data_IF_412690961664
#
_entry.id   IF_412690961664
#
_cell.length_a   1.000
_cell.length_b   1.000
_cell.length_c   1.000
_cell.angle_alpha   90.00
_cell.angle_beta   90.00
_cell.angle_gamma   90.00
#
_symmetry.space_group_name_H-M   'P 1'
#
loop_
_entity.id
_entity.type
_entity.pdbx_description
1 polymer ?
#
# COMPACT_ATOMS: atom_id res chain seq x y z
N UNK A 1 -25.80 19.61 2.20
CA UNK A 1 -24.06 19.80 1.26
C UNK A 1 -23.39 19.20 1.78
N UNK A 2 -22.73 18.00 1.16
CA UNK A 2 -21.58 17.59 1.31
C UNK A 2 -20.67 18.49 1.59
N UNK A 3 -19.70 18.20 2.32
CA UNK A 3 -18.22 18.89 2.58
C UNK A 3 -17.65 18.42 1.55
N UNK A 4 -17.17 19.07 0.80
CA UNK A 4 -16.36 18.78 -0.15
C UNK A 4 -15.19 17.92 0.54
N UNK A 5 -14.41 16.83 -0.09
CA UNK A 5 -13.44 16.26 1.23
C UNK A 5 -12.00 16.96 0.98
N UNK A 6 -11.62 17.45 1.93
CA UNK A 6 -10.67 18.53 2.39
C UNK A 6 -9.25 17.64 1.88
N UNK A 7 -8.60 18.36 1.30
CA UNK A 7 -7.08 17.75 0.77
C UNK A 7 -6.35 17.63 2.38
N UNK A 8 -6.17 15.73 2.01
CA UNK A 8 -5.18 15.65 2.71
C UNK A 8 -3.78 16.56 2.73
N UNK A 9 -2.85 16.85 3.71
CA UNK A 9 -1.96 17.11 3.97
C UNK A 9 -0.94 16.44 3.56
N UNK A 10 0.19 15.84 2.73
CA UNK A 10 1.05 15.25 2.77
C UNK A 10 2.64 15.83 2.99
N UNK A 11 3.29 14.98 3.80
CA UNK A 11 4.70 15.77 3.91
C UNK A 11 5.60 15.21 2.59
N UNK A 12 6.24 15.96 1.47
CA UNK A 12 7.17 15.60 0.34
C UNK A 12 8.21 15.57 0.77
N UNK A 13 8.74 14.12 1.18
CA UNK A 13 10.58 14.09 1.39
C UNK A 13 11.20 15.10 0.69
N UNK A 14 11.47 15.00 -0.95
CA UNK A 14 11.99 15.16 -2.29
C UNK A 14 11.85 17.14 -1.53
N UNK A 15 10.75 17.71 -1.53
CA UNK A 15 10.51 19.29 -1.48
C UNK A 15 10.61 19.91 -0.21
N UNK A 16 10.74 18.81 1.02
CA UNK A 16 11.08 18.97 2.04
C UNK A 16 9.80 20.12 2.93
N UNK A 17 8.76 20.13 2.58
CA UNK A 17 7.67 20.99 2.40
C UNK A 17 6.26 20.24 2.47
N UNK A 18 5.25 20.32 3.23
CA UNK A 18 3.63 19.74 3.14
C UNK A 18 3.60 20.46 1.76
N UNK A 19 2.94 19.20 0.85
CA UNK A 19 1.96 19.41 0.00
C UNK A 19 0.51 19.17 -0.06
N UNK A 20 -0.24 19.59 -0.96
CA UNK A 20 -1.88 19.15 -0.85
C UNK A 20 -1.34 18.22 -2.43
N UNK A 21 -2.01 16.51 -1.47
CA UNK A 21 -2.66 16.26 -2.91
C UNK A 21 -3.48 15.96 -3.67
N UNK A 22 -4.25 16.93 -4.56
CA UNK A 22 -5.42 16.35 -5.01
C UNK A 22 -5.71 15.90 -5.98
N UNK A 23 -5.77 14.58 -5.21
CA UNK A 23 -6.65 13.40 -6.11
C UNK A 23 -8.03 14.08 -6.63
N UNK A 24 -7.81 14.35 -8.15
CA UNK A 24 -9.28 14.01 -8.69
C UNK A 24 -9.46 12.71 -8.59
N UNK A 25 -10.38 12.20 -7.55
CA UNK A 25 -10.63 10.89 -7.54
C UNK A 25 -11.78 11.05 -8.43
N UNK A 26 -11.88 10.27 -9.87
CA UNK A 26 -12.53 9.75 -10.58
C UNK A 26 -13.66 9.47 -10.48
N UNK A 27 -15.04 10.74 -10.24
CA UNK A 27 -15.91 10.75 -9.10
C UNK A 27 -16.80 9.54 -9.85
N UNK A 28 -16.91 8.49 -10.56
CA UNK A 28 -17.54 6.95 -11.12
C UNK A 28 -16.66 6.02 -10.50
N UNK A 29 -16.05 6.18 -9.75
CA UNK A 29 -14.88 5.54 -9.46
C UNK A 29 -14.83 5.23 -7.83
N UNK A 30 -15.01 6.66 -7.38
CA UNK A 30 -15.01 7.09 -6.02
C UNK A 30 -16.05 7.66 -5.33
N UNK A 31 -17.33 7.35 -5.66
CA UNK A 31 -18.50 7.84 -4.56
C UNK A 31 -18.39 7.80 -3.00
N UNK A 32 -17.77 7.82 -2.80
CA UNK A 32 -17.88 7.41 -1.02
C UNK A 32 -19.18 7.85 -0.38
N UNK A 33 -20.49 8.32 -0.66
CA UNK A 33 -21.39 8.59 0.30
C UNK A 33 -22.13 7.55 0.55
N UNK A 34 -22.51 7.64 1.82
CA UNK A 34 -23.13 6.38 2.52
C UNK A 34 -24.34 6.44 2.49
N UNK A 35 -25.11 6.62 1.30
CA UNK A 35 -26.49 6.15 1.25
C UNK A 35 -26.76 4.85 0.32
N UNK A 36 -27.94 4.56 1.37
CA UNK A 36 -28.20 3.35 1.25
C UNK A 36 -28.83 2.95 -0.38
N UNK A 37 -28.28 3.06 -0.86
CA UNK A 37 -28.34 2.95 -2.49
C UNK A 37 -27.59 1.41 -2.93
N UNK A 38 -28.75 0.67 -3.95
CA UNK A 38 -28.73 -0.76 -4.20
C UNK A 38 -27.47 -1.01 -5.12
N UNK A 39 -27.25 0.21 -5.72
CA UNK A 39 -26.17 0.06 -6.95
C UNK A 39 -24.73 0.34 -6.66
N UNK A 40 -24.12 0.33 -5.37
CA UNK A 40 -22.87 0.21 -4.72
C UNK A 40 -22.74 -1.15 -4.37
N UNK A 41 -23.74 -2.11 -3.57
CA UNK A 41 -24.01 -3.41 -3.46
C UNK A 41 -23.58 -4.26 -4.87
N UNK A 42 -24.14 -3.81 -5.67
CA UNK A 42 -23.78 -4.13 -7.03
C UNK A 42 -22.37 -3.85 -7.28
N UNK A 43 -21.66 -2.89 -7.31
CA UNK A 43 -20.47 -2.37 -7.68
C UNK A 43 -19.60 -3.04 -6.80
N UNK A 44 -19.55 -3.71 -5.41
CA UNK A 44 -18.95 -4.09 -4.90
C UNK A 44 -19.06 -5.64 -4.84
N UNK A 45 -20.18 -6.23 -6.48
CA UNK A 45 -20.32 -7.69 -6.25
C UNK A 45 -19.18 -8.17 -6.72
N UNK A 46 -18.59 -9.39 -6.73
CA UNK A 46 -17.11 -10.37 -7.93
C UNK A 46 -17.52 -9.99 -9.11
N UNK A 47 -18.66 -9.87 -9.57
CA UNK A 47 -19.15 -10.02 -11.19
C UNK A 47 -18.68 -8.33 -11.72
N UNK A 48 -19.35 -7.65 -10.76
CA UNK A 48 -18.95 -6.36 -11.43
C UNK A 48 -17.18 -5.38 -11.15
N UNK A 49 -16.63 -6.36 -10.39
CA UNK A 49 -15.01 -6.35 -10.48
C UNK A 49 -14.13 -7.28 -11.97
N UNK A 50 -14.71 -8.57 -12.33
CA UNK A 50 -14.86 -9.25 -13.42
C UNK A 50 -15.09 -8.41 -14.31
N UNK A 51 -15.50 -8.29 -14.51
CA UNK A 51 -16.60 -6.69 -15.79
C UNK A 51 -15.30 -5.90 -16.26
N UNK A 52 -15.38 -4.98 -15.23
CA UNK A 52 -14.22 -3.76 -15.04
C UNK A 52 -12.77 -3.85 -15.38
N UNK A 53 -12.34 -5.28 -14.64
CA UNK A 53 -11.34 -6.05 -15.21
C UNK A 53 -10.98 -6.13 -16.69
N UNK A 54 -11.78 -7.04 -17.11
CA UNK A 54 -12.24 -7.33 -18.64
C UNK A 54 -12.18 -5.68 -19.13
N UNK A 55 -12.93 -5.18 -18.73
CA UNK A 55 -12.73 -3.54 -19.43
C UNK A 55 -11.52 -2.93 -20.05
N UNK A 56 -10.86 -2.54 -18.56
CA UNK A 56 -9.21 -1.86 -18.28
C UNK A 56 -7.91 -2.84 -19.20
N UNK A 57 -8.20 -4.20 -19.09
CA UNK A 57 -7.49 -5.07 -19.89
C UNK A 57 -8.03 -5.02 -21.32
N UNK A 58 -9.05 -3.99 -22.08
CA UNK A 58 -9.15 -3.92 -23.23
C UNK A 58 -8.28 -3.01 -23.97
N UNK A 59 -7.87 -3.34 -24.99
CA UNK A 59 -6.94 -2.78 -25.65
C UNK A 59 -6.96 -0.98 -26.54
N UNK A 60 -8.79 -1.03 -26.35
CA UNK A 60 -9.49 0.42 -26.41
C UNK A 60 -8.94 1.59 -25.09
N UNK A 61 -8.87 0.78 -24.14
CA UNK A 61 -8.18 1.74 -23.04
C UNK A 61 -7.04 2.30 -23.08
N UNK A 62 -5.68 2.09 -23.79
CA UNK A 62 -4.77 2.27 -24.12
C UNK A 62 -5.01 3.84 -24.63
N UNK A 63 -5.95 4.36 -24.98
CA UNK A 63 -6.30 5.61 -25.37
C UNK A 63 -6.71 6.75 -24.35
N UNK A 64 -6.60 6.36 -22.77
CA UNK A 64 -6.85 7.24 -21.43
C UNK A 64 -5.36 7.48 -20.91
N UNK A 65 -4.42 6.38 -21.28
CA UNK A 65 -2.93 6.54 -21.11
C UNK A 65 -2.62 8.14 -20.94
N UNK A 66 -2.53 8.66 -22.28
CA UNK A 66 -1.96 9.99 -22.70
C UNK A 66 -2.68 10.82 -21.45
N UNK A 67 -3.46 10.66 -21.43
CA UNK A 67 -4.35 12.10 -20.91
C UNK A 67 -4.23 11.91 -19.70
N UNK A 68 -3.87 10.50 -18.79
CA UNK A 68 -3.85 10.44 -17.27
C UNK A 68 -2.30 10.96 -17.34
N UNK A 69 -1.04 10.67 -17.77
CA UNK A 69 0.22 11.11 -17.45
C UNK A 69 0.67 12.41 -17.86
N UNK A 70 -0.34 12.94 -18.68
CA UNK A 70 -0.47 14.65 -18.81
C UNK A 70 -1.10 15.65 -17.23
N UNK A 71 -2.09 14.62 -17.08
CA UNK A 71 -3.01 15.67 -16.12
C UNK A 71 -2.15 15.19 -14.56
N UNK A 72 -1.50 14.00 -14.46
CA UNK A 72 -0.87 13.86 -13.10
C UNK A 72 0.68 14.06 -13.12
N UNK A 73 0.95 14.28 -14.26
CA UNK A 73 2.73 15.18 -14.65
C UNK A 73 3.56 13.38 -14.48
N UNK A 74 2.98 12.36 -14.79
CA UNK A 74 3.79 11.33 -14.24
C UNK A 74 5.16 11.25 -15.72
N UNK A 75 6.25 11.16 -14.84
CA UNK A 75 7.37 11.27 -15.66
C UNK A 75 8.00 9.67 -15.90
N UNK A 76 7.09 9.73 -17.60
CA UNK A 76 7.50 8.36 -18.40
C UNK A 76 8.62 8.09 -18.57
N UNK A 77 9.55 8.96 -18.35
CA UNK A 77 11.40 8.70 -18.80
C UNK A 77 12.19 7.73 -17.42
N UNK A 78 11.29 7.26 -16.59
CA UNK A 78 11.81 6.50 -15.56
C UNK A 78 11.56 4.94 -15.64
N UNK A 79 10.91 4.83 -16.61
CA UNK A 79 9.61 3.69 -17.20
C UNK A 79 10.73 3.19 -18.46
N UNK A 80 10.52 1.47 -18.15
CA UNK A 80 10.97 1.04 -19.55
C UNK A 80 9.86 1.20 -20.89
N UNK A 81 10.92 1.44 -21.64
CA UNK A 81 10.30 2.01 -23.04
C UNK A 81 9.48 0.92 -23.71
N UNK A 82 8.15 0.66 -23.33
CA UNK A 82 7.52 -0.08 -24.07
C UNK A 82 5.80 0.27 -24.53
N UNK A 83 5.66 -0.70 -25.70
CA UNK A 83 4.40 -0.67 -26.22
C UNK A 83 2.97 -1.15 -25.19
N UNK A 84 2.50 -0.25 -24.50
CA UNK A 84 1.09 -1.05 -23.84
C UNK A 84 0.20 -1.45 -24.52
N UNK A 85 -0.50 -2.46 -24.25
CA UNK A 85 -1.67 -3.04 -24.78
C UNK A 85 -2.92 -2.87 -24.15
N UNK A 86 -3.11 -2.08 -22.90
CA UNK A 86 -3.89 -1.40 -22.32
C UNK A 86 -3.65 -0.34 -21.62
N UNK A 87 -4.78 -0.39 -20.60
CA UNK A 87 -4.68 0.56 -19.48
C UNK A 87 -4.09 -0.05 -17.97
N UNK A 88 -4.71 -1.32 -18.18
CA UNK A 88 -4.01 -2.22 -17.02
C UNK A 88 -2.41 -2.56 -17.18
N UNK A 89 -2.26 -2.89 -17.97
CA UNK A 89 -0.86 -2.95 -18.86
C UNK A 89 0.06 -2.12 -18.74
N UNK A 90 -0.62 -0.77 -18.76
CA UNK A 90 0.54 0.29 -18.21
C UNK A 90 0.06 0.60 -16.77
N UNK A 91 -0.57 0.37 -15.87
CA UNK A 91 -0.66 0.78 -14.60
C UNK A 91 0.12 -0.41 -14.06
N UNK A 92 0.82 -1.54 -14.38
CA UNK A 92 1.59 -2.07 -13.74
C UNK A 92 3.01 -2.11 -14.45
N UNK A 93 3.18 -0.76 -15.16
CA UNK A 93 4.38 -0.52 -15.93
C UNK A 93 5.79 -0.67 -14.94
N UNK A 94 6.81 -1.04 -15.23
CA UNK A 94 7.91 -1.24 -14.54
C UNK A 94 9.16 -0.43 -15.00
N UNK A 95 9.98 0.03 -13.83
CA UNK A 95 11.16 0.58 -14.09
C UNK A 95 12.04 0.20 -14.96
N UNK A 96 13.10 1.58 -15.74
CA UNK A 96 14.08 1.25 -15.70
C UNK A 96 15.35 0.35 -14.55
N UNK A 97 16.31 -0.65 -15.13
CA UNK A 97 16.99 -0.79 -14.37
C UNK A 97 18.08 0.83 -13.52
N UNK A 98 18.06 0.53 -12.05
CA UNK A 98 18.72 1.19 -11.59
C UNK A 98 17.74 2.48 -11.28
N UNK A 99 16.78 2.69 -11.65
CA UNK A 99 15.81 4.07 -11.38
C UNK A 99 15.73 4.06 -10.12
N UNK A 100 15.84 3.04 -9.50
CA UNK A 100 15.70 3.15 -8.11
C UNK A 100 16.31 2.32 -7.14
N UNK A 101 17.02 2.63 -6.28
CA UNK A 101 17.95 1.77 -5.69
C UNK A 101 17.81 1.73 -4.09
N UNK A 102 17.96 0.29 -3.71
CA UNK A 102 17.87 0.40 -2.01
C UNK A 102 18.71 0.76 -1.37
N UNK A 103 18.88 0.71 0.11
CA UNK A 103 20.27 1.19 0.65
C UNK A 103 21.11 0.01 0.79
N UNK A 104 22.31 0.25 0.48
CA UNK A 104 23.11 -0.45 0.83
C UNK A 104 23.33 -0.98 2.11
N UNK A 105 23.14 0.03 3.56
CA UNK A 105 23.52 -0.57 5.29
C UNK A 105 22.53 -1.40 5.59
N UNK A 106 22.98 -2.37 5.27
CA UNK A 106 21.98 -3.46 6.08
C UNK A 106 21.11 -3.22 7.52
N UNK A 107 21.58 -2.44 8.18
CA UNK A 107 20.77 -1.55 9.04
C UNK A 107 19.44 -0.81 8.67
N UNK A 108 19.73 -0.38 7.31
CA UNK A 108 18.90 0.68 6.65
C UNK A 108 17.61 -0.35 6.17
N UNK A 109 16.09 -0.09 6.42
CA UNK A 109 14.94 -0.64 5.71
C UNK A 109 14.79 0.67 4.69
N UNK A 110 14.90 -0.31 3.19
CA UNK A 110 14.14 0.55 2.06
C UNK A 110 13.11 0.73 2.16
N UNK A 111 12.43 2.09 1.68
CA UNK A 111 10.71 1.61 1.26
C UNK A 111 10.48 0.32 0.25
N UNK A 112 9.54 -0.62 0.29
CA UNK A 112 8.85 -1.61 -0.05
C UNK A 112 8.31 -1.15 -0.99
N UNK A 113 7.31 -0.22 -1.06
CA UNK A 113 6.99 1.01 -2.24
C UNK A 113 7.04 2.21 -2.25
N UNK A 114 6.11 2.83 -3.45
CA UNK A 114 6.35 4.22 -3.75
C UNK A 114 4.56 4.29 -3.33
N UNK A 115 5.05 5.26 -2.28
CA UNK A 115 3.56 5.40 -1.23
C UNK A 115 3.35 6.12 -0.37
N UNK A 116 2.46 6.45 0.29
CA UNK A 116 2.44 7.38 1.52
C UNK A 116 2.47 6.78 3.05
N UNK A 117 3.12 7.19 3.54
CA UNK A 117 3.84 6.15 4.49
C UNK A 117 2.77 6.71 6.06
N UNK A 118 2.65 6.14 6.94
CA UNK A 118 2.67 6.56 8.29
C UNK A 118 3.67 5.65 8.93
N UNK A 119 3.88 5.58 10.42
CA UNK A 119 4.49 5.07 11.30
C UNK A 119 4.52 4.97 12.80
N UNK A 120 4.46 4.06 13.60
CA UNK A 120 4.27 3.95 14.72
C UNK A 120 5.11 3.13 15.34
N UNK A 121 6.01 3.61 16.51
CA UNK A 121 7.19 3.06 16.99
C UNK A 121 6.68 1.58 17.76
N UNK A 122 4.99 1.92 18.43
CA UNK A 122 4.60 0.88 18.96
C UNK A 122 3.05 0.94 18.63
N UNK A 123 2.30 -0.18 18.34
CA UNK A 123 1.15 -0.49 17.71
C UNK A 123 0.09 -1.29 18.99
N UNK A 124 -0.65 -0.42 19.27
CA UNK A 124 -1.28 -0.45 20.68
C UNK A 124 -3.05 -0.69 20.33
N UNK A 125 -3.91 -1.13 21.38
CA UNK A 125 -5.38 -1.22 21.01
C UNK A 125 -5.86 -0.20 21.36
N UNK A 126 -5.32 1.03 21.84
CA UNK A 126 -5.50 2.45 22.10
C UNK A 126 -5.29 3.55 21.11
N UNK A 127 -4.44 2.70 19.85
CA UNK A 127 -3.81 4.02 18.86
C UNK A 127 -5.00 4.00 18.35
N UNK A 128 -5.53 5.42 18.76
CA UNK A 128 -6.39 6.50 18.12
C UNK A 128 -5.48 6.83 16.61
N UNK A 129 -6.09 6.46 15.26
CA UNK A 129 -5.88 6.60 13.92
C UNK A 129 -6.17 7.37 13.64
N UNK A 130 -6.42 8.28 12.30
CA UNK A 130 -7.05 9.02 11.21
C UNK A 130 -8.26 7.80 10.47
N UNK A 131 -7.89 6.70 11.53
CA UNK A 131 -8.83 5.42 11.11
C UNK A 131 -9.42 4.96 12.44
N UNK A 132 -10.60 4.95 12.12
CA UNK A 132 -11.64 4.03 13.63
C UNK A 132 -10.40 2.61 14.00
N UNK A 133 -10.47 2.87 15.24
CA UNK A 133 -9.66 2.23 16.41
C UNK A 133 -9.80 0.53 15.83
N UNK A 134 -11.05 -0.06 15.15
CA UNK A 134 -11.27 -1.66 14.96
C UNK A 134 -10.57 -1.50 13.44
N UNK A 135 -10.07 -0.63 12.88
CA UNK A 135 -9.35 -0.99 11.52
C UNK A 135 -7.99 -1.94 11.15
N UNK A 136 -7.34 -2.11 12.09
CA UNK A 136 -5.74 -2.12 12.41
C UNK A 136 -5.24 -2.85 13.17
N UNK A 137 -6.48 -3.66 14.00
CA UNK A 137 -6.03 -4.71 15.25
C UNK A 137 -5.21 -5.81 14.37
N UNK A 138 -4.05 -6.35 14.97
CA UNK A 138 -2.85 -6.82 14.41
C UNK A 138 -3.26 -8.28 14.52
N UNK A 139 -4.18 -9.02 15.70
CA UNK A 139 -5.09 -9.63 15.10
C UNK A 139 -6.26 -10.16 14.11
N UNK A 140 -7.22 -9.01 13.74
CA UNK A 140 -7.78 -8.90 12.49
C UNK A 140 -7.00 -9.08 11.19
N UNK A 141 -6.32 -8.06 11.13
CA UNK A 141 -5.34 -8.02 9.88
C UNK A 141 -4.56 -9.35 9.90
N UNK A 142 -3.64 -9.74 10.65
CA UNK A 142 -2.88 -10.64 10.36
C UNK A 142 -4.13 -11.95 10.60
N UNK A 143 -4.99 -12.29 10.80
CA UNK A 143 -5.73 -13.35 10.55
C UNK A 143 -6.15 -14.21 11.76
N UNK A 144 -5.03 -14.04 12.87
CA UNK A 144 -5.70 -14.37 14.40
C UNK A 144 -4.37 -14.31 15.25
N UNK A 145 -4.73 -14.07 16.48
CA UNK A 145 -3.64 -14.06 17.70
C UNK A 145 -3.03 -14.63 17.81
N UNK A 146 -2.61 -15.40 17.56
CA UNK A 146 -1.69 -16.36 17.69
C UNK A 146 -0.16 -15.73 16.48
N UNK A 147 -0.70 -15.42 15.10
CA UNK A 147 0.09 -15.17 14.15
C UNK A 147 0.23 -13.71 14.94
N UNK A 148 -0.72 -12.55 15.32
CA UNK A 148 -0.27 -11.29 15.67
C UNK A 148 0.39 -11.38 17.08
N UNK A 149 0.62 -12.98 17.82
CA UNK A 149 1.34 -12.46 19.21
C UNK A 149 2.70 -11.53 19.20
N UNK A 150 3.34 -12.13 18.52
CA UNK A 150 4.94 -11.52 17.73
C UNK A 150 4.91 -10.06 17.89
N UNK A 151 3.95 -9.47 17.42
CA UNK A 151 4.27 -8.16 17.04
C UNK A 151 3.35 -7.06 17.58
N UNK A 152 2.88 -7.54 18.58
CA UNK A 152 1.92 -6.65 19.65
C UNK A 152 2.76 -5.98 20.42
N UNK A 153 2.70 -4.80 20.51
CA UNK A 153 3.71 -3.30 21.15
C UNK A 153 4.75 -3.39 20.64
N UNK A 154 4.73 -3.58 18.99
CA UNK A 154 6.17 -3.50 17.88
C UNK A 154 5.49 -2.26 17.08
N UNK A 155 6.56 -1.74 16.39
CA UNK A 155 6.34 -1.06 14.87
C UNK A 155 5.63 -1.28 13.93
N UNK A 156 4.91 -0.75 13.21
CA UNK A 156 4.09 -0.34 12.59
C UNK A 156 4.29 0.14 11.19
N UNK A 157 4.06 0.34 9.75
CA UNK A 157 4.52 1.02 8.72
C UNK A 157 3.18 0.86 7.93
N UNK A 158 2.32 1.61 7.44
CA UNK A 158 1.34 1.73 6.67
C UNK A 158 1.41 2.36 6.11
N UNK A 159 1.12 1.86 4.30
CA UNK A 159 1.55 2.82 3.31
C UNK A 159 0.16 2.70 2.38
N UNK A 160 0.04 4.02 2.15
CA UNK A 160 -1.09 3.83 0.98
C UNK A 160 -0.27 4.30 -0.79
N UNK A 161 -0.92 3.66 -1.77
CA UNK A 161 -0.41 3.25 -3.13
C UNK A 161 -1.55 3.88 -3.93
N UNK A 162 -1.20 5.77 -4.49
CA UNK A 162 -2.02 6.41 -5.07
C UNK A 162 -2.35 5.87 -6.18
N UNK A 163 -2.85 5.98 -7.28
CA UNK A 163 -3.19 5.83 -8.70
C UNK A 163 -1.96 5.87 -9.82
N UNK A 164 -1.61 7.29 -9.52
CA UNK A 164 -0.22 7.27 -10.00
C UNK A 164 1.01 6.99 -9.98
N UNK A 165 0.99 5.93 -8.74
CA UNK A 165 2.54 5.92 -8.12
C UNK A 165 2.87 4.47 -8.89
N UNK A 166 3.73 4.02 -8.94
CA UNK A 166 4.12 2.08 -8.61
C UNK A 166 3.71 1.04 -8.02
N UNK A 167 3.07 0.41 -8.58
CA UNK A 167 2.19 -0.13 -7.55
C UNK A 167 2.49 -1.82 -7.82
N UNK A 168 4.25 -1.61 -7.71
CA UNK A 168 5.12 -3.15 -7.70
C UNK A 168 5.53 -2.75 -6.26
N UNK A 169 5.59 -4.08 -5.49
CA UNK A 169 6.10 -4.10 -4.14
C UNK A 169 7.07 -4.88 -3.97
N UNK A 170 8.15 -4.56 -2.82
CA UNK A 170 9.64 -5.38 -3.15
C UNK A 170 9.81 -5.51 -1.54
N UNK A 171 10.85 -6.69 -1.38
CA UNK A 171 11.16 -7.12 -0.30
C UNK A 171 12.08 -5.50 0.33
N UNK A 172 12.01 -5.63 1.67
CA UNK A 172 12.69 -4.46 2.35
C UNK A 172 14.15 -4.73 2.98
N UNK A 173 14.13 -6.69 2.84
CA UNK A 173 15.57 -7.16 3.28
C UNK A 173 15.51 -8.42 2.66
N UNK A 174 16.84 -9.21 2.81
CA UNK A 174 16.70 -10.61 2.58
C UNK A 174 16.20 -11.11 3.86
N UNK A 175 15.68 -12.79 3.13
CA UNK A 175 14.80 -13.23 3.92
C UNK A 175 14.39 -14.66 3.70
N UNK A 176 13.65 -14.91 4.20
CA UNK A 176 12.16 -16.24 3.39
C UNK A 176 11.05 -16.38 4.78
N UNK A 177 9.77 -16.17 3.28
CA UNK A 177 8.05 -16.29 4.06
C UNK A 177 8.52 -17.79 5.05
N UNK A 178 7.81 -17.89 5.75
CA UNK A 178 7.30 -18.87 6.97
C UNK A 178 6.05 -18.97 7.34
N UNK A 179 5.13 -18.14 6.94
CA UNK A 179 3.74 -18.07 7.54
C UNK A 179 3.17 -17.29 5.95
N UNK A 180 1.86 -17.86 5.66
CA UNK A 180 1.25 -17.35 4.36
C UNK A 180 -0.52 -17.00 4.41
N UNK A 181 -1.12 -16.74 4.57
CA UNK A 181 -2.34 -16.42 4.48
C UNK A 181 -3.55 -15.42 3.76
N UNK A 182 -4.23 -16.14 2.83
CA UNK A 182 -5.08 -14.86 1.71
C UNK A 182 -6.50 -15.10 2.55
N UNK A 183 -6.83 -13.65 2.63
CA UNK A 183 -8.16 -13.70 4.13
C UNK A 183 -9.14 -12.56 3.31
N UNK A 184 -10.12 -12.50 3.82
CA UNK A 184 -11.24 -11.65 3.38
C UNK A 184 -11.82 -12.26 1.55
N UNK A 185 -12.77 -10.89 1.30
CA UNK A 185 -13.48 -11.53 0.09
C UNK A 185 -14.21 -10.44 -0.47
N UNK A 186 -13.88 -9.14 0.01
CA UNK A 186 -14.89 -7.77 -0.51
C UNK A 186 -13.56 -7.25 -1.08
N UNK A 187 -13.74 -6.46 -1.72
CA UNK A 187 -12.16 -5.29 -2.70
C UNK A 187 -13.66 -4.34 -2.36
N UNK A 188 -13.13 -3.24 -1.50
CA UNK A 188 -13.33 -1.88 -1.25
C UNK A 188 -12.19 -1.19 -1.45
N UNK A 189 -12.33 -0.06 -2.36
CA UNK A 189 -11.14 1.06 -2.60
C UNK A 189 -10.82 1.59 -1.38
N UNK A 190 -9.02 1.38 -1.14
CA UNK A 190 -8.57 2.09 -0.10
C UNK A 190 -8.74 3.33 0.01
N UNK A 191 -9.37 4.55 0.21
CA UNK A 191 -9.05 5.43 0.19
C UNK A 191 -9.44 6.67 1.46
N UNK A 192 -9.12 7.83 1.84
CA UNK A 192 -8.91 8.54 3.29
C UNK A 192 -10.79 8.66 3.69
N UNK A 193 -11.78 8.72 2.55
CA UNK A 193 -12.70 8.69 3.18
C UNK A 193 -13.59 7.62 3.36
N UNK A 194 -12.93 6.23 2.70
CA UNK A 194 -13.81 4.99 2.49
C UNK A 194 -12.99 4.41 3.90
N UNK A 195 -11.88 4.40 4.57
CA UNK A 195 -10.60 4.44 5.40
C UNK A 195 -11.29 4.98 7.37
N UNK A 196 -11.91 6.32 6.62
CA UNK A 196 -12.65 6.99 7.97
C UNK A 196 -13.86 6.96 8.12
N UNK A 197 -14.41 6.25 7.24
CA UNK A 197 -16.29 5.67 7.06
C UNK A 197 -16.73 4.69 7.64
N UNK A 198 -15.37 3.44 6.91
CA UNK A 198 -15.89 2.32 6.95
C UNK A 198 -14.70 1.57 7.95
N UNK A 199 -14.94 1.22 9.10
CA UNK A 199 -14.13 0.72 10.49
C UNK A 199 -13.45 -0.44 10.49
N UNK A 200 -13.99 -1.23 9.26
CA UNK A 200 -13.24 -2.87 8.74
C UNK A 200 -13.18 -2.98 7.55
N UNK A 201 -12.52 -1.57 7.04
CA UNK A 201 -12.28 -2.00 5.50
C UNK A 201 -11.23 -2.54 5.30
N UNK A 202 -9.91 -2.60 6.04
CA UNK A 202 -8.96 -3.42 5.86
C UNK A 202 -8.85 -4.78 6.18
N UNK A 203 -9.75 -5.35 7.02
CA UNK A 203 -10.55 -6.83 7.51
C UNK A 203 -11.34 -7.11 6.69
N UNK A 204 -12.27 -6.24 5.90
CA UNK A 204 -13.15 -7.30 4.93
C UNK A 204 -12.79 -7.24 3.63
N UNK A 205 -11.54 -6.48 3.57
CA UNK A 205 -10.96 -6.44 1.88
C UNK A 205 -9.84 -7.73 2.07
N UNK A 206 -10.01 -8.45 0.41
CA UNK A 206 -9.05 -9.09 0.43
C UNK A 206 -7.59 -8.80 0.61
N UNK A 207 -7.09 -9.38 1.36
CA UNK A 207 -5.45 -9.21 1.84
C UNK A 207 -4.74 -10.40 1.83
N UNK A 208 -3.24 -10.28 0.93
CA UNK A 208 -2.35 -11.29 1.32
C UNK A 208 -1.31 -10.72 2.60
N UNK A 209 -1.35 -12.00 3.56
CA UNK A 209 -0.98 -12.17 4.80
C UNK A 209 0.29 -12.94 4.29
N UNK A 210 1.64 -12.26 4.98
CA UNK A 210 2.80 -12.89 5.08
C UNK A 210 3.99 -12.98 6.04
N UNK A 211 4.40 -13.78 6.93
CA UNK A 211 5.13 -13.43 7.85
C UNK A 211 6.47 -13.79 7.23
N UNK A 212 7.18 -13.07 7.73
CA UNK A 212 8.70 -12.75 6.31
C UNK A 212 9.65 -13.24 8.10
N UNK A 213 10.83 -13.74 8.21
CA UNK A 213 11.58 -14.07 8.55
C UNK A 213 12.96 -13.30 7.71
N UNK A 214 13.60 -11.95 8.84
CA UNK A 214 14.51 -11.40 8.41
C UNK A 214 15.66 -11.06 8.30
N UNK A 215 16.58 -11.08 7.61
CA UNK A 215 18.36 -10.95 8.61
C UNK A 215 18.16 -10.20 9.13
N UNK A 216 17.53 -8.59 8.56
CA UNK A 216 17.77 -7.45 9.66
C UNK A 216 17.25 -7.03 10.76
N UNK A 217 15.90 -7.22 9.98
CA UNK A 217 14.54 -6.65 11.10
C UNK A 217 13.75 -7.52 11.64
N UNK A 218 14.27 -9.02 11.99
CA UNK A 218 13.43 -9.97 12.72
C UNK A 218 12.62 -10.31 11.87
N UNK A 219 11.30 -10.70 12.96
CA UNK A 219 10.07 -11.47 11.97
C UNK A 219 8.87 -10.31 11.79
N UNK A 220 8.71 -10.02 10.57
CA UNK A 220 7.58 -9.02 9.58
C UNK A 220 6.34 -9.95 9.43
N UNK A 221 5.45 -8.91 9.74
CA UNK A 221 3.64 -9.41 9.39
C UNK A 221 3.67 -8.23 8.20
N UNK A 222 4.00 -9.04 7.12
CA UNK A 222 3.56 -8.21 5.53
C UNK A 222 2.65 -8.15 4.97
N UNK A 223 1.58 -7.32 5.11
CA UNK A 223 0.26 -7.64 4.40
C UNK A 223 0.03 -6.47 3.23
N UNK A 224 -0.65 -7.18 2.30
CA UNK A 224 -0.83 -6.27 1.17
C UNK A 224 -2.68 -6.35 0.92
N UNK A 225 -3.02 -5.20 1.38
CA UNK A 225 -4.76 -5.38 1.14
C UNK A 225 -4.78 -4.74 -0.14
N UNK A 226 -5.83 -5.61 -1.18
CA UNK A 226 -6.55 -5.37 -2.13
C UNK A 226 -7.79 -4.40 -2.41
N UNK A 227 -7.70 -3.74 -3.01
CA UNK A 227 -9.22 -3.16 -3.09
C UNK A 227 -9.82 -3.09 -4.74
N UNK A 228 -11.20 -2.31 -4.52
CA UNK A 228 -12.16 -2.41 -5.59
C UNK A 228 -11.50 -2.13 -7.03
N UNK A 229 -12.55 -2.80 -7.84
CA UNK A 229 -11.84 -2.33 -9.67
C UNK A 229 -11.19 -3.36 -10.11
N UNK A 230 -9.74 -3.94 -9.70
CA UNK A 230 -9.29 -4.91 -9.84
C UNK A 230 -7.94 -5.22 -9.22
N UNK A 231 -8.20 -5.05 -7.64
CA UNK A 231 -7.08 -5.19 -6.69
C UNK A 231 -6.62 -6.53 -6.28
N UNK A 232 -6.63 -7.20 -7.49
CA UNK A 232 -5.68 -8.63 -7.39
C UNK A 232 -4.22 -8.20 -6.88
N UNK A 233 -4.00 -8.74 -6.08
CA UNK A 233 -2.61 -9.33 -5.44
C UNK A 233 -1.81 -10.32 -6.05
N UNK A 234 -0.86 -10.16 -7.32
CA UNK A 234 -0.34 -10.98 -8.15
C UNK A 234 1.17 -11.17 -7.16
N UNK A 235 1.45 -12.26 -6.39
CA UNK A 235 3.08 -12.50 -6.43
C UNK A 235 3.93 -12.92 -7.19
N UNK A 236 5.01 -12.01 -7.62
CA UNK A 236 5.46 -12.36 -8.63
C UNK A 236 6.96 -12.83 -8.19
N UNK A 237 7.36 -13.04 -6.67
CA UNK A 237 8.07 -14.14 -6.60
C UNK A 237 7.34 -15.45 -5.62
N UNK A 238 7.85 -16.69 -6.30
CA UNK A 238 7.87 -17.43 -5.13
C UNK A 238 7.85 -17.56 -3.85
N UNK A 239 6.86 -17.55 -2.94
CA UNK A 239 6.82 -17.47 -1.10
C UNK A 239 7.54 -18.47 -0.64
N UNK A 240 7.55 -19.88 -1.13
CA UNK A 240 8.52 -20.97 -1.08
C UNK A 240 9.86 -20.60 -1.09
N UNK A 241 10.48 -19.91 -1.95
CA UNK A 241 11.71 -19.59 -2.22
C UNK A 241 12.19 -18.80 -1.04
N UNK A 242 13.76 -18.34 -0.59
CA UNK A 242 14.71 -17.34 -0.08
C UNK A 242 14.22 -15.97 -1.14
N UNK A 243 14.18 -14.72 -0.70
CA UNK A 243 14.44 -14.00 -1.25
C UNK A 243 15.55 -12.69 -0.58
N UNK A 244 15.77 -11.70 -1.47
CA UNK A 244 16.87 -10.83 -1.55
C UNK A 244 16.34 -9.51 -0.96
N UNK A 245 16.49 -8.58 -0.73
CA UNK A 245 16.24 -6.83 -0.40
C UNK A 245 15.97 -6.18 -2.01
N UNK A 246 15.21 -5.49 -1.98
CA UNK A 246 14.78 -4.86 -3.02
C UNK A 246 14.09 -5.84 -4.52
N UNK A 247 14.54 -7.30 -4.68
CA UNK A 247 13.59 -8.30 -5.60
C UNK A 247 11.83 -7.89 -5.40
N UNK A 248 10.95 -8.10 -6.07
CA UNK A 248 9.84 -7.47 -6.64
C UNK A 248 9.68 -8.92 -5.85
N UNK A 249 8.38 -8.38 -5.09
CA UNK A 249 7.52 -9.83 -4.38
C UNK A 249 6.14 -9.63 -4.74
N UNK A 250 5.54 -8.75 -5.38
CA UNK A 250 4.10 -8.82 -5.65
C UNK A 250 4.05 -7.65 -6.28
N UNK A 251 2.55 -7.40 -7.10
CA UNK A 251 2.10 -6.27 -8.11
C UNK A 251 0.26 -6.06 -7.89
N UNK A 252 0.15 -4.92 -7.71
CA UNK A 252 -1.21 -4.85 -7.14
C UNK A 252 -1.68 -3.90 -8.98
N UNK A 253 -2.71 -5.17 -8.97
CA UNK A 253 -3.34 -4.79 -10.42
C UNK A 253 -4.17 -3.58 -10.00
N UNK A 254 -4.75 -2.62 -11.06
CA UNK A 254 -5.87 -1.76 -10.41
C UNK A 254 -6.70 -1.71 -9.51
N UNK A 255 -6.28 -0.08 -8.90
CA UNK A 255 -7.13 0.34 -7.55
C UNK A 255 -6.52 0.22 -6.68
N UNK A 256 -6.90 1.44 -5.64
CA UNK A 256 -6.64 1.51 -4.85
C UNK A 256 -5.55 0.56 -4.28
N UNK A 257 -4.64 0.99 -3.40
CA UNK A 257 -3.91 -0.35 -2.80
C UNK A 257 -3.11 0.69 -1.64
N UNK A 258 -2.83 -0.72 -0.59
CA UNK A 258 -2.25 -0.74 0.43
C UNK A 258 -1.36 -1.94 0.53
N UNK A 259 -0.24 -1.70 1.68
CA UNK A 259 0.42 -2.26 2.39
C UNK A 259 0.90 -1.79 3.79
N UNK A 260 0.84 -2.94 4.70
CA UNK A 260 1.32 -2.70 6.37
C UNK A 260 2.15 -3.55 6.63
N UNK A 261 3.50 -3.22 7.38
CA UNK A 261 4.48 -4.20 8.03
C UNK A 261 4.10 -4.08 9.35
N UNK A 262 4.14 -5.08 10.11
CA UNK A 262 4.29 -4.91 11.48
C UNK A 262 5.27 -5.83 11.78
N UNK A 263 6.29 -5.08 13.17
CA UNK A 263 7.47 -5.23 13.57
C UNK A 263 7.56 -6.23 14.95
N UNK A 264 8.50 -6.86 15.23
CA UNK A 264 9.12 -7.74 16.57
C UNK A 264 9.22 -6.24 17.52
N UNK A 265 8.45 -6.14 18.19
CA UNK A 265 8.78 -4.97 19.38
C UNK A 265 10.80 -5.01 19.45
N UNK A 266 11.06 -3.72 19.75
CA UNK A 266 12.61 -3.39 19.50
C UNK A 266 13.73 -4.06 18.63
N UNK A 267 12.52 -4.59 17.36
CA UNK A 267 13.29 -4.93 16.12
C UNK A 267 14.28 -3.99 15.48
N UNK A 268 13.10 -2.70 15.13
CA UNK A 268 13.33 -1.65 13.95
C UNK A 268 12.86 -0.47 14.47
N UNK A 269 12.73 0.45 14.11
CA UNK A 269 12.03 2.21 14.04
C UNK A 269 11.64 2.78 13.00
N UNK A 270 10.78 3.10 12.35
CA UNK A 270 10.36 3.60 11.98
C UNK A 270 11.34 5.16 11.54
N UNK A 271 11.51 5.96 10.52
CA UNK A 271 12.13 7.07 10.27
C UNK A 271 12.00 8.50 11.06
N UNK A 272 12.46 9.34 12.16
CA UNK A 272 11.56 9.91 12.60
C UNK A 272 10.98 11.22 11.90
N UNK A 273 10.86 11.61 10.60
CA UNK A 273 9.82 12.12 9.69
C UNK A 273 8.25 11.54 9.44
N UNK A 274 8.44 10.44 9.44
CA UNK A 274 7.31 9.83 9.69
C UNK A 274 6.75 9.88 10.96
N UNK A 275 7.52 9.45 11.31
CA UNK A 275 7.07 9.42 13.19
C UNK A 275 6.63 11.19 13.79
N UNK A 276 7.41 11.90 12.87
CA UNK A 276 7.10 13.56 13.48
C UNK A 276 5.73 13.55 13.12
N UNK A 277 5.18 13.33 11.44
CA UNK A 277 4.19 13.79 10.59
C UNK A 277 2.94 12.61 11.28
N UNK A 278 2.93 11.46 11.26
CA UNK A 278 1.96 10.45 11.49
C UNK A 278 0.82 11.03 12.94
N UNK A 279 1.62 11.83 13.83
CA UNK A 279 0.42 12.25 14.94
C UNK A 279 -0.64 13.16 14.51
N UNK A 280 -0.01 14.19 13.45
CA UNK A 280 -0.22 15.07 12.92
C UNK A 280 -1.79 14.60 11.71
N UNK A 281 -1.69 13.47 11.42
CA UNK A 281 -2.96 12.88 10.96
C UNK A 281 -1.87 13.32 9.36
N UNK A 282 -0.98 13.24 8.98
CA UNK A 282 -0.26 13.88 7.70
C UNK A 282 0.89 12.37 7.57
N UNK A 283 0.19 11.98 5.99
CA UNK A 283 1.40 11.02 5.57
C UNK A 283 2.50 11.16 5.03
N UNK A 284 3.52 10.66 4.72
CA UNK A 284 4.71 11.13 4.49
C UNK A 284 5.02 10.16 3.01
N UNK A 285 5.33 11.19 1.80
CA UNK A 285 5.38 10.69 0.45
C UNK A 285 6.91 10.16 0.88
N UNK A 286 6.61 9.01 -0.11
CA UNK A 286 7.96 8.07 0.01
C UNK A 286 8.25 7.35 -1.26
N UNK A 287 9.52 7.46 -1.93
CA UNK A 287 9.69 6.75 -3.00
C UNK A 287 10.51 5.18 -2.81
N UNK A 288 10.27 4.50 -3.56
CA UNK A 288 10.64 3.08 -3.51
C UNK A 288 12.41 3.18 -3.27
N UNK A 289 12.96 2.25 -2.14
CA UNK A 289 13.94 2.72 -1.68
C UNK A 289 14.77 3.30 -0.48
N UNK A 290 13.99 4.23 -0.76
CA UNK A 290 14.40 5.23 0.30
C UNK A 290 14.23 4.96 1.64
N UNK A 291 15.24 5.57 2.61
CA UNK A 291 14.96 5.11 3.99
C UNK A 291 13.55 5.47 4.72
N UNK A 292 13.31 3.65 5.70
CA UNK A 292 11.87 4.06 6.49
C UNK A 292 12.13 3.70 7.55
N UNK A 293 13.13 3.16 7.76
CA UNK A 293 13.42 2.67 9.06
C UNK A 293 14.77 2.07 9.55
N UNK A 294 14.91 2.13 10.03
CA UNK A 294 16.86 1.31 10.98
C UNK A 294 16.17 0.53 11.70
N UNK A 295 17.36 -1.29 11.72
CA UNK A 295 16.71 -1.96 12.59
C UNK A 295 17.85 -1.58 13.79
N UNK A 296 17.31 -1.61 14.91
CA UNK A 296 18.08 -1.63 16.30
C UNK A 296 18.25 -3.39 16.47
N UNK A 297 18.46 -4.36 16.00
CA UNK A 297 18.78 -5.58 16.14
C UNK A 297 20.18 -5.46 16.03
N UNK A 298 21.38 -5.15 17.04
CA UNK A 298 22.78 -4.88 16.99
C UNK A 298 23.52 -3.57 17.17
N UNK A 299 22.61 -2.63 17.59
CA UNK A 299 22.77 -1.58 18.60
C UNK A 299 22.71 -1.71 20.35
#
# INVERSE_FOLDING_TARGET
MAADPKPLKLWDRDKGKAVEEFMPDHQTTYETRPLRAPGQWLRATPLFDKLYALYQDAPWTRRSIEPFVREYKIDMSEFEERRYRSYADWFVREFKPDARRFPADPAVMGAPAEARYFGWERFGPDQRFPVKGQSLAAEDILGNAERAKPFLGGPVLLMRLSPVDYHHVHYPDAGRTVDQQRLGRSLWTVTWPAVRSMPDLYIRNERQVNILETEHFGRLGFVEFGALTVGRIVQRHSLDQPFARGVQKSVFKFGGSAVAIFGEPGAWRPADDILRHTPEGMETIVRLGEPVATSLRGA
#
